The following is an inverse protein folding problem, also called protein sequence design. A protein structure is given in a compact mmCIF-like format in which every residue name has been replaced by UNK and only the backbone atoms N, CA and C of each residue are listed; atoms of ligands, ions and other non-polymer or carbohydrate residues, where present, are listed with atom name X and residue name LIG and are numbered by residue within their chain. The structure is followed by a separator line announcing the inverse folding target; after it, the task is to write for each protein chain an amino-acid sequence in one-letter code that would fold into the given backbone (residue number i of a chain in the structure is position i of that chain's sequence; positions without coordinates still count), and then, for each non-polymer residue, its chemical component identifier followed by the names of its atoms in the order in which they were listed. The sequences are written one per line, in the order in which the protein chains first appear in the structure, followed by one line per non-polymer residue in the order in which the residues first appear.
data_IF_759097697682
#
_entry.id   IF_759097697682
#
_cell.length_a   1.000
_cell.length_b   1.000
_cell.length_c   1.000
_cell.angle_alpha   90.00
_cell.angle_beta   90.00
_cell.angle_gamma   90.00
#
_symmetry.space_group_name_H-M   'P 1'
#
loop_
_entity.id
_entity.type
_entity.pdbx_description
1 polymer ?
#
# COMPACT_ATOMS: atom_id res chain seq x y z
N UNK A 1 -29.91 -14.15 -12.99
CA UNK A 1 -29.34 -14.99 -13.96
C UNK A 1 -28.37 -14.00 -14.03
N UNK A 2 -27.19 -14.28 -14.16
CA UNK A 2 -25.88 -13.49 -14.36
C UNK A 2 -25.55 -12.95 -16.08
N UNK A 3 -25.50 -11.97 -16.33
CA UNK A 3 -25.78 -11.44 -17.87
C UNK A 3 -24.59 -11.92 -18.37
N UNK A 4 -24.92 -12.76 -19.81
CA UNK A 4 -23.50 -13.31 -20.41
C UNK A 4 -22.58 -13.19 -20.81
N UNK A 5 -21.83 -11.24 -20.60
CA UNK A 5 -21.28 -10.46 -20.32
C UNK A 5 -20.55 -10.13 -19.47
N UNK A 6 -21.01 -10.74 -18.13
CA UNK A 6 -19.72 -10.97 -17.11
C UNK A 6 -19.49 -12.51 -16.93
N UNK A 7 -20.02 -13.24 -17.41
CA UNK A 7 -19.30 -14.90 -17.46
C UNK A 7 -18.10 -14.80 -18.82
N UNK A 8 -18.11 -14.29 -19.49
CA UNK A 8 -17.18 -14.23 -20.43
C UNK A 8 -16.07 -13.02 -19.94
N UNK A 9 -16.34 -12.41 -19.44
CA UNK A 9 -15.11 -11.31 -18.58
C UNK A 9 -14.29 -12.46 -17.98
N UNK A 10 -15.68 -13.27 -16.60
CA UNK A 10 -14.54 -14.08 -15.31
C UNK A 10 -13.34 -14.60 -16.50
N UNK A 11 -13.94 -15.93 -17.37
CA UNK A 11 -13.15 -16.61 -17.56
C UNK A 11 -12.24 -16.29 -18.58
N UNK A 12 -11.89 -15.21 -19.18
CA UNK A 12 -10.27 -14.44 -19.85
C UNK A 12 -9.95 -13.73 -18.97
N UNK A 13 -10.34 -12.95 -18.04
CA UNK A 13 -9.53 -13.05 -16.56
C UNK A 13 -8.48 -13.88 -15.97
N UNK A 14 -9.39 -15.44 -15.89
CA UNK A 14 -8.73 -16.46 -15.72
C UNK A 14 -7.28 -17.14 -16.64
N UNK A 15 -8.23 -17.37 -17.84
CA UNK A 15 -6.88 -17.58 -18.95
C UNK A 15 -5.87 -16.55 -19.02
N UNK A 16 -5.72 -15.64 -18.80
CA UNK A 16 -4.77 -14.67 -18.80
C UNK A 16 -4.08 -14.69 -17.67
N UNK A 17 -4.32 -15.18 -16.31
CA UNK A 17 -3.88 -15.04 -15.65
C UNK A 17 -2.98 -16.69 -15.18
N UNK A 18 -3.63 -17.54 -15.62
CA UNK A 18 -3.35 -18.86 -15.79
C UNK A 18 -1.62 -18.81 -16.95
N UNK A 19 -1.84 -18.58 -18.36
CA UNK A 19 -1.10 -17.65 -19.09
C UNK A 19 0.44 -16.93 -18.39
N UNK A 20 -0.38 -16.08 -17.35
CA UNK A 20 1.09 -15.14 -16.87
C UNK A 20 1.67 -16.37 -16.04
N UNK A 21 1.02 -17.02 -15.04
CA UNK A 21 1.68 -17.96 -14.25
C UNK A 21 2.39 -18.66 -14.72
N UNK A 22 2.35 -19.40 -15.82
CA UNK A 22 2.97 -20.05 -16.82
C UNK A 22 4.12 -19.87 -17.05
N UNK A 23 3.86 -18.51 -17.96
CA UNK A 23 5.39 -17.52 -18.27
C UNK A 23 6.45 -17.38 -17.24
N UNK A 24 5.94 -16.84 -16.18
CA UNK A 24 6.77 -16.34 -14.65
C UNK A 24 6.80 -17.89 -14.48
N UNK A 25 6.49 -18.93 -13.98
CA UNK A 25 7.06 -20.15 -14.12
C UNK A 25 8.30 -20.60 -15.53
N UNK A 26 8.11 -20.45 -16.22
CA UNK A 26 9.25 -20.56 -17.37
C UNK A 26 10.43 -19.78 -17.45
N UNK A 27 10.57 -18.42 -17.40
CA UNK A 27 11.37 -17.27 -16.94
C UNK A 27 12.25 -17.72 -15.70
N UNK A 28 11.45 -17.53 -14.54
CA UNK A 28 12.87 -17.78 -13.59
C UNK A 28 11.46 -18.55 -12.50
N UNK A 29 12.00 -20.07 -12.67
CA UNK A 29 11.19 -20.95 -11.67
C UNK A 29 11.76 -20.79 -10.25
N UNK A 30 12.61 -20.09 -9.93
CA UNK A 30 13.17 -20.07 -8.26
C UNK A 30 12.71 -19.13 -7.97
N UNK A 31 12.33 -18.24 -8.70
CA UNK A 31 11.36 -17.17 -7.68
C UNK A 31 10.21 -17.48 -7.86
N UNK A 32 9.79 -18.15 -8.70
CA UNK A 32 8.37 -18.56 -8.64
C UNK A 32 8.00 -19.43 -7.93
N UNK A 33 9.02 -20.49 -7.45
CA UNK A 33 8.80 -21.23 -6.13
C UNK A 33 9.42 -20.78 -4.82
N UNK A 34 9.67 -19.84 -4.88
CA UNK A 34 10.01 -19.13 -3.55
C UNK A 34 8.81 -18.36 -3.31
N UNK A 35 7.93 -18.04 -4.36
CA UNK A 35 6.18 -17.43 -3.48
C UNK A 35 5.46 -18.67 -3.09
N UNK A 36 5.65 -19.83 -3.81
CA UNK A 36 4.62 -20.42 -3.18
C UNK A 36 4.69 -20.22 -1.72
N UNK A 37 2.90 -20.40 -1.52
CA UNK A 37 2.52 -20.35 -0.09
C UNK A 37 2.94 -21.30 1.14
N UNK A 38 3.62 -22.57 0.23
CA UNK A 38 4.09 -23.69 1.84
C UNK A 38 6.28 -22.94 1.20
N UNK A 39 6.46 -22.44 1.00
CA UNK A 39 7.80 -22.68 0.41
C UNK A 39 8.28 -21.60 1.70
N UNK A 40 9.53 -21.59 2.33
CA UNK A 40 10.28 -20.72 3.24
C UNK A 40 10.71 -19.88 2.88
N UNK A 41 9.89 -18.74 4.15
CA UNK A 41 9.46 -17.41 4.01
C UNK A 41 10.92 -16.93 4.47
N UNK A 42 11.18 -15.96 3.51
CA UNK A 42 12.33 -14.84 3.97
C UNK A 42 12.26 -14.68 5.22
N UNK A 43 12.85 -14.57 6.04
CA UNK A 43 12.79 -14.08 7.64
C UNK A 43 13.50 -12.47 7.07
N UNK A 44 11.92 -11.57 7.29
CA UNK A 44 11.84 -10.07 7.42
C UNK A 44 12.62 -9.83 8.63
N UNK A 45 13.36 -8.66 8.46
CA UNK A 45 13.92 -8.17 9.76
C UNK A 45 13.19 -7.26 10.41
N UNK A 46 12.62 -7.63 11.39
CA UNK A 46 10.93 -5.99 11.75
C UNK A 46 11.39 -4.82 11.90
N UNK A 47 10.88 -3.85 11.14
CA UNK A 47 11.07 -2.74 11.52
C UNK A 47 11.25 -2.12 13.00
N UNK A 48 12.04 -1.43 13.66
CA UNK A 48 11.62 -1.11 15.18
C UNK A 48 11.87 0.38 15.33
N UNK A 49 11.01 0.93 15.67
CA UNK A 49 10.92 2.26 15.75
C UNK A 49 11.30 2.84 17.38
N UNK A 50 12.67 3.22 17.11
CA UNK A 50 13.22 3.54 18.87
C UNK A 50 12.16 4.32 19.47
N UNK A 51 11.61 5.22 19.03
CA UNK A 51 10.86 6.37 19.61
C UNK A 51 9.62 7.34 19.31
N UNK A 52 9.31 8.34 19.76
CA UNK A 52 7.91 8.65 18.95
C UNK A 52 9.23 9.86 18.26
N UNK A 53 8.16 9.79 16.89
CA UNK A 53 8.14 10.38 15.70
C UNK A 53 9.67 9.93 15.21
N UNK A 54 10.36 8.84 15.90
CA UNK A 54 11.40 8.16 14.93
C UNK A 54 10.86 7.63 13.27
N UNK A 55 9.78 6.69 13.49
CA UNK A 55 9.50 6.60 11.60
C UNK A 55 8.31 6.82 11.92
N UNK A 56 7.45 7.36 10.83
CA UNK A 56 6.05 7.51 10.05
C UNK A 56 6.06 6.51 9.09
N UNK A 57 4.37 5.90 9.41
CA UNK A 57 4.21 5.12 7.83
C UNK A 57 3.02 6.36 7.87
N UNK A 58 2.96 6.34 5.96
CA UNK A 58 2.20 6.84 5.62
C UNK A 58 1.55 5.82 4.50
N UNK A 59 -0.06 5.98 4.60
CA UNK A 59 -0.41 5.47 2.92
C UNK A 59 -1.94 6.40 2.45
N UNK A 60 -1.79 5.83 1.66
CA UNK A 60 -3.29 6.06 0.63
C UNK A 60 -4.61 4.77 0.46
N UNK A 61 -5.80 5.03 0.95
CA UNK A 61 -6.75 4.08 1.18
C UNK A 61 -8.03 4.79 -0.46
N UNK A 62 -7.62 3.60 -1.26
CA UNK A 62 -8.28 3.79 -2.90
C UNK A 62 -9.95 2.85 -2.72
N UNK A 63 -9.75 2.13 -1.69
CA UNK A 63 -11.33 1.32 -1.25
C UNK A 63 -12.97 2.24 -1.77
N UNK A 64 -12.44 3.58 -1.13
CA UNK A 64 -13.72 4.52 -1.48
C UNK A 64 -13.62 5.40 -2.78
N UNK A 65 -12.61 5.00 -3.57
CA UNK A 65 -13.02 6.00 -4.54
C UNK A 65 -14.23 5.49 -5.44
N UNK A 66 -14.56 4.88 -5.46
CA UNK A 66 -15.81 4.69 -5.99
C UNK A 66 -17.43 5.65 -5.59
N UNK A 67 -17.13 5.99 -4.52
CA UNK A 67 -17.85 6.81 -3.38
C UNK A 67 -17.45 8.53 -3.76
N UNK A 68 -16.38 8.95 -4.11
CA UNK A 68 -15.57 9.87 -4.22
C UNK A 68 -14.42 10.18 -2.82
N UNK A 69 -14.57 9.25 -2.09
CA UNK A 69 -13.46 9.22 -1.34
C UNK A 69 -12.13 8.95 -0.74
N UNK A 70 -11.31 9.22 -1.27
CA UNK A 70 -9.91 8.94 -1.24
C UNK A 70 -9.65 9.41 0.33
N UNK A 71 -8.55 8.51 0.61
CA UNK A 71 -8.18 8.80 2.36
C UNK A 71 -6.42 8.54 1.65
N UNK A 72 -5.93 9.71 2.86
CA UNK A 72 -4.57 9.67 2.71
C UNK A 72 -4.16 9.75 4.36
N UNK A 73 -3.31 9.00 4.97
CA UNK A 73 -3.11 9.24 6.57
C UNK A 73 -1.71 8.62 6.94
N UNK A 74 -0.82 9.34 7.79
CA UNK A 74 0.34 9.03 8.77
C UNK A 74 -0.22 8.60 9.98
N UNK A 75 0.78 7.67 10.31
CA UNK A 75 0.75 7.39 11.85
C UNK A 75 1.91 7.27 12.47
N UNK A 76 2.05 7.19 14.01
CA UNK A 76 3.51 7.30 14.10
C UNK A 76 4.21 5.50 14.77
N UNK A 77 4.68 5.45 14.35
CA UNK A 77 5.47 3.65 14.27
C UNK A 77 5.13 3.37 15.79
N UNK A 78 6.03 4.36 16.64
CA UNK A 78 6.65 4.00 17.80
C UNK A 78 5.04 3.75 18.71
N UNK A 79 4.10 4.48 18.78
CA UNK A 79 3.12 4.60 19.35
C UNK A 79 1.57 4.38 19.01
N UNK A 80 1.97 3.96 17.71
CA UNK A 80 0.21 3.62 16.63
C UNK A 80 -0.48 5.10 16.52
N UNK A 81 0.05 5.56 16.96
CA UNK A 81 -1.12 7.31 17.18
C UNK A 81 -1.14 7.69 15.63
N UNK A 82 -2.44 7.83 15.24
CA UNK A 82 -2.61 8.29 13.97
C UNK A 82 -2.42 9.98 14.31
N UNK A 83 -1.43 10.63 13.76
CA UNK A 83 -1.05 12.33 13.05
C UNK A 83 -2.05 12.74 12.39
N UNK A 84 -2.62 12.21 11.53
CA UNK A 84 -3.28 12.82 10.54
C UNK A 84 -4.30 11.75 9.66
N UNK A 85 -5.48 12.45 9.53
CA UNK A 85 -6.17 11.32 8.41
C UNK A 85 -7.35 12.29 7.45
N UNK A 86 -7.12 12.03 6.37
CA UNK A 86 -7.58 13.40 5.59
C UNK A 86 -8.21 12.72 4.80
N UNK A 87 -9.31 13.16 4.03
CA UNK A 87 -9.75 12.95 2.36
C UNK A 87 -9.58 13.85 1.81
N UNK A 88 -8.63 12.82 0.61
CA UNK A 88 -8.35 14.18 -0.66
C UNK A 88 -8.91 13.64 -1.89
N UNK A 89 -8.96 15.00 -2.83
CA UNK A 89 -9.37 14.67 -4.10
C UNK A 89 -8.46 13.19 -4.81
N UNK A 90 -7.65 13.38 -4.21
CA UNK A 90 -6.21 12.51 -5.44
C UNK A 90 -5.39 12.14 -4.15
N UNK A 91 -5.06 10.90 -3.91
CA UNK A 91 -4.06 10.50 -2.94
C UNK A 91 -2.75 10.21 -3.83
N UNK A 92 -3.07 10.68 -4.93
CA UNK A 92 -1.65 10.72 -5.98
C UNK A 92 -1.04 11.71 -6.41
N UNK A 93 -1.79 12.83 -5.67
CA UNK A 93 -1.26 14.45 -6.03
C UNK A 93 -0.10 14.29 -4.93
N UNK A 94 1.42 14.85 -5.92
CA UNK A 94 2.66 14.95 -4.56
C UNK A 94 2.16 16.18 -4.42
N UNK A 95 1.32 17.08 -4.70
CA UNK A 95 1.26 18.42 -4.07
C UNK A 95 0.48 18.95 -2.73
N UNK A 96 -0.73 18.23 -2.75
CA UNK A 96 -1.31 17.86 -1.83
C UNK A 96 -0.59 16.72 -0.65
N UNK A 97 0.10 15.54 -1.10
CA UNK A 97 0.29 14.91 -0.15
C UNK A 97 1.91 15.69 0.75
N UNK A 98 2.34 16.61 -0.17
CA UNK A 98 3.56 17.10 0.23
C UNK A 98 2.83 18.45 1.34
N UNK A 99 1.80 19.10 0.98
CA UNK A 99 1.34 20.17 2.06
C UNK A 99 0.86 19.73 3.16
N UNK A 100 0.06 18.36 3.13
CA UNK A 100 -0.18 17.53 4.47
C UNK A 100 0.77 17.39 5.31
N UNK A 101 1.91 16.77 4.36
CA UNK A 101 2.87 16.30 5.04
C UNK A 101 3.64 17.83 6.05
N UNK A 102 3.98 18.83 5.27
CA UNK A 102 4.66 20.01 6.02
C UNK A 102 3.90 20.37 6.77
N UNK A 103 2.08 20.49 6.66
CA UNK A 103 1.17 20.85 8.01
C UNK A 103 0.97 19.89 9.20
N UNK A 104 1.99 18.81 8.94
CA UNK A 104 2.02 17.64 9.91
C UNK A 104 3.16 18.56 10.98
N UNK A 105 4.22 18.65 10.39
CA UNK A 105 5.76 18.90 10.42
C UNK A 105 5.46 20.42 11.40
N UNK A 106 4.69 21.15 11.10
CA UNK A 106 4.46 22.58 11.50
C UNK A 106 3.64 22.55 12.92
N UNK A 107 2.65 21.60 13.02
CA UNK A 107 1.86 21.30 13.94
C UNK A 107 2.44 20.65 15.17
N UNK A 108 3.67 19.73 14.68
CA UNK A 108 5.07 18.81 15.60
C UNK A 108 5.94 20.02 16.10
N UNK A 109 5.77 21.23 16.04
CA UNK A 109 6.72 22.12 16.32
C UNK A 109 7.88 22.03 15.22
N UNK A 110 8.07 21.54 14.66
CA UNK A 110 9.39 21.14 12.82
C UNK A 110 10.22 19.95 13.58
N UNK A 111 9.40 18.74 14.31
CA UNK A 111 9.64 17.57 14.31
C UNK A 111 9.19 16.49 13.24
N UNK A 112 10.09 16.03 12.64
CA UNK A 112 10.36 15.26 11.41
C UNK A 112 10.77 14.02 11.69
N UNK A 113 10.02 12.75 11.16
CA UNK A 113 10.67 11.16 11.22
C UNK A 113 12.03 11.18 10.63
N UNK A 114 13.07 10.64 11.23
CA UNK A 114 14.17 10.17 10.86
C UNK A 114 14.29 9.37 10.24
N UNK A 115 12.81 8.25 9.68
CA UNK A 115 12.84 7.70 8.72
C UNK A 115 11.30 7.11 8.34
N UNK A 116 11.34 7.60 7.16
CA UNK A 116 9.94 7.66 5.87
C UNK A 116 9.48 6.43 5.48
N UNK A 117 8.43 6.10 5.65
CA UNK A 117 7.18 4.50 5.04
C UNK A 117 6.45 4.81 4.41
#
# INVERSE_FOLDING_TARGET
MVPFSVFCMTEIDHLVSDWISEAMHKLDPEAFAGRAPTAKKIHRVPMVALGIHHCWSADGHDKLNKIGFLVWAIRDMWSGKWLGIWVVPDNRLKVVITYLYLSLIEKYSGYYPSEYL
#
